data_IF_998653779440
#
_entry.id   IF_998653779440
#
_cell.length_a   1.000
_cell.length_b   1.000
_cell.length_c   1.000
_cell.angle_alpha   90.00
_cell.angle_beta   90.00
_cell.angle_gamma   90.00
#
_symmetry.space_group_name_H-M   'P 1'
#
loop_
_entity.id
_entity.type
_entity.pdbx_description
1 polymer ?
#
# COMPACT_ATOMS: atom_id res chain seq x y z
N UNK A 1 -7.62 2.55 13.64
CA UNK A 1 -7.77 3.29 15.06
C UNK A 1 -7.61 2.08 16.03
N UNK A 2 -6.78 2.23 17.06
CA UNK A 2 -6.79 0.90 17.67
C UNK A 2 -8.11 0.99 18.84
N UNK A 3 -9.04 1.52 18.76
CA UNK A 3 -10.28 1.82 19.31
C UNK A 3 -10.46 0.72 18.73
N UNK A 4 -11.58 -0.54 19.08
CA UNK A 4 -12.44 -1.38 18.90
C UNK A 4 -14.07 -0.95 19.24
N UNK A 5 -14.56 -1.68 18.40
CA UNK A 5 -15.93 -1.72 18.25
C UNK A 5 -16.81 -2.68 19.44
N UNK A 6 -17.93 -3.21 19.61
CA UNK A 6 -18.82 -3.98 20.05
C UNK A 6 -18.56 -5.21 19.47
N UNK A 7 -18.45 -6.38 20.41
CA UNK A 7 -18.59 -7.51 19.38
C UNK A 7 -19.29 -8.06 18.66
N UNK A 8 -19.36 -8.69 17.44
CA UNK A 8 -20.14 -8.60 16.54
C UNK A 8 -20.49 -7.44 15.36
N UNK A 9 -19.75 -6.49 15.62
CA UNK A 9 -20.12 -5.06 15.19
C UNK A 9 -19.38 -5.47 13.92
N UNK A 10 -20.01 -4.76 12.67
CA UNK A 10 -19.57 -4.85 10.89
C UNK A 10 -18.93 -2.87 10.75
N UNK A 11 -17.98 -3.00 10.46
CA UNK A 11 -17.41 -2.00 10.08
C UNK A 11 -17.02 -2.16 8.27
N UNK A 12 -17.58 -0.91 7.49
CA UNK A 12 -17.37 -1.11 5.58
C UNK A 12 -16.36 0.29 5.57
N UNK A 13 -15.28 0.51 5.55
CA UNK A 13 -14.36 1.43 5.13
C UNK A 13 -14.53 1.55 3.38
N UNK A 14 -14.35 2.88 2.58
CA UNK A 14 -14.51 3.30 1.53
C UNK A 14 -13.58 4.59 1.70
N UNK A 15 -11.77 3.90 1.24
CA UNK A 15 -11.25 5.41 1.44
C UNK A 15 -10.20 5.04 0.00
N UNK A 16 -9.24 6.19 -0.35
CA UNK A 16 -8.17 6.36 -1.21
C UNK A 16 -7.28 6.09 -0.31
N UNK A 17 -6.11 5.57 -1.03
CA UNK A 17 -4.64 5.33 -1.00
C UNK A 17 -3.75 5.61 -1.68
N UNK A 18 -2.26 6.66 -1.44
CA UNK A 18 -1.86 6.88 -2.44
C UNK A 18 -0.27 6.96 -1.78
N UNK A 19 1.01 6.42 -2.86
CA UNK A 19 2.13 6.27 -2.02
C UNK A 19 3.08 7.60 -3.44
N UNK A 20 3.65 8.15 -2.66
CA UNK A 20 4.81 8.53 -3.58
C UNK A 20 6.27 8.36 -3.30
N UNK A 21 7.30 8.53 -4.45
CA UNK A 21 8.31 8.12 -3.75
C UNK A 21 9.08 7.14 -3.06
N UNK A 22 8.33 5.63 -3.17
CA UNK A 22 8.26 4.53 -2.53
C UNK A 22 9.86 4.10 -3.17
N UNK A 23 10.69 3.94 -2.40
CA UNK A 23 12.00 3.48 -2.76
C UNK A 23 11.80 1.74 -2.84
N UNK A 24 12.12 0.98 -3.85
CA UNK A 24 12.44 0.05 -4.29
C UNK A 24 13.67 -0.92 -4.63
N UNK A 25 13.88 -1.53 -4.68
CA UNK A 25 15.43 -2.79 -4.52
C UNK A 25 14.85 -3.62 -5.30
N UNK A 26 15.54 -3.55 -6.63
CA UNK A 26 15.17 -4.51 -7.47
C UNK A 26 16.72 -5.59 -7.95
N UNK A 27 16.59 -6.91 -7.49
CA UNK A 27 17.69 -7.59 -7.46
C UNK A 27 17.58 -8.26 -8.90
N UNK A 28 18.51 -7.87 -9.94
CA UNK A 28 17.93 -9.03 -11.66
C UNK A 28 19.18 -9.79 -10.81
N UNK A 29 18.61 -11.15 -11.74
CA UNK A 29 19.45 -12.15 -11.76
C UNK A 29 19.48 -12.20 -13.39
N UNK A 30 21.13 -12.31 -13.46
CA UNK A 30 21.30 -11.53 -15.06
C UNK A 30 20.99 -12.58 -16.38
N UNK A 31 20.68 -14.02 -16.03
CA UNK A 31 20.75 -14.94 -17.05
C UNK A 31 19.85 -14.98 -17.85
N UNK A 32 18.41 -14.52 -17.88
CA UNK A 32 17.17 -14.39 -18.26
C UNK A 32 16.77 -13.21 -19.25
N UNK A 33 17.12 -11.93 -18.65
CA UNK A 33 16.44 -10.53 -19.22
C UNK A 33 17.16 -10.07 -20.69
N UNK A 34 18.61 -10.78 -20.96
CA UNK A 34 19.17 -10.65 -22.19
C UNK A 34 18.96 -11.26 -23.39
N UNK A 35 17.98 -12.18 -23.82
CA UNK A 35 17.42 -12.53 -25.14
C UNK A 35 16.93 -12.14 -26.46
N UNK A 36 16.32 -11.04 -26.15
CA UNK A 36 16.15 -9.77 -26.75
C UNK A 36 16.34 -8.64 -26.90
N UNK A 37 17.65 -8.53 -28.57
CA UNK A 37 17.61 -6.77 -28.45
C UNK A 37 16.59 -6.42 -28.70
N UNK A 38 16.22 -5.36 -27.93
CA UNK A 38 14.67 -4.58 -27.98
C UNK A 38 14.53 -4.23 -29.49
N UNK A 39 13.40 -4.15 -30.33
CA UNK A 39 13.44 -2.50 -31.60
C UNK A 39 13.76 -1.67 -31.16
N UNK A 40 14.38 -0.80 -31.72
CA UNK A 40 15.14 0.56 -31.39
C UNK A 40 14.00 1.50 -30.28
N UNK A 41 14.64 1.50 -29.34
CA UNK A 41 14.06 1.99 -27.77
C UNK A 41 14.02 1.81 -26.78
N UNK A 42 13.99 0.06 -26.40
CA UNK A 42 13.50 -0.23 -25.20
C UNK A 42 14.42 0.17 -24.27
N UNK A 43 14.13 -0.39 -22.98
CA UNK A 43 15.08 0.00 -21.70
C UNK A 43 15.98 -1.41 -21.61
N UNK A 44 17.32 -1.46 -22.39
CA UNK A 44 18.06 -2.27 -21.84
C UNK A 44 18.30 -2.22 -20.28
N UNK A 45 17.94 -3.43 -19.78
CA UNK A 45 18.95 -3.99 -18.28
C UNK A 45 19.48 -4.63 -18.63
N UNK A 46 21.05 -3.81 -17.84
CA UNK A 46 22.09 -4.59 -18.44
C UNK A 46 22.45 -5.97 -18.38
N UNK A 47 22.80 -6.07 -19.53
CA UNK A 47 23.03 -8.14 -19.76
C UNK A 47 24.47 -8.21 -18.64
N UNK A 48 24.54 -9.16 -17.87
CA UNK A 48 25.69 -9.58 -17.33
C UNK A 48 26.05 -8.38 -16.00
N UNK A 49 25.33 -8.16 -15.34
CA UNK A 49 25.14 -7.59 -14.19
C UNK A 49 24.22 -8.64 -13.10
N UNK A 50 24.62 -9.05 -12.22
CA UNK A 50 24.52 -9.21 -10.79
C UNK A 50 24.58 -8.15 -9.89
N UNK A 51 23.10 -7.36 -9.63
CA UNK A 51 23.48 -5.83 -9.23
C UNK A 51 21.70 -5.56 -9.15
N UNK A 52 21.43 -4.85 -7.59
CA UNK A 52 20.60 -4.09 -7.45
C UNK A 52 20.25 -2.86 -8.04
N UNK A 53 19.05 -2.50 -8.61
CA UNK A 53 17.90 -1.30 -9.13
C UNK A 53 17.69 -0.86 -8.17
N UNK A 54 17.79 0.06 -7.93
CA UNK A 54 17.47 1.14 -7.06
C UNK A 54 15.93 1.75 -7.85
N UNK A 55 14.88 1.74 -7.43
CA UNK A 55 13.75 2.29 -8.00
C UNK A 55 12.87 3.09 -7.36
N UNK A 56 11.40 3.88 -7.59
CA UNK A 56 11.11 4.66 -7.10
C UNK A 56 9.67 4.17 -7.45
N UNK A 57 8.51 3.92 -6.71
CA UNK A 57 7.46 3.48 -6.59
C UNK A 57 6.30 4.63 -6.69
N UNK A 58 5.65 4.71 -7.71
CA UNK A 58 4.45 5.71 -7.28
C UNK A 58 2.92 5.32 -7.63
N UNK A 59 1.79 5.85 -7.10
CA UNK A 59 0.64 5.28 -7.53
C UNK A 59 -0.62 5.62 -6.45
N UNK A 60 -1.77 5.42 -6.69
CA UNK A 60 -2.69 5.61 -5.94
C UNK A 60 -3.72 4.57 -5.81
N UNK A 61 -4.87 4.36 -5.11
CA UNK A 61 -5.74 2.90 -5.52
C UNK A 61 -7.13 3.66 -4.32
N UNK A 62 -8.04 3.30 -5.26
CA UNK A 62 -9.91 3.69 -4.40
C UNK A 62 -9.78 2.01 -3.86
N UNK A 63 -9.64 1.63 -1.92
CA UNK A 63 -10.21 0.90 -1.82
C UNK A 63 -11.24 0.32 -1.22
N UNK A 64 -11.89 -0.52 -0.86
CA UNK A 64 -12.97 -1.19 0.09
C UNK A 64 -12.77 -1.92 1.12
N UNK A 65 -12.92 -2.22 2.00
CA UNK A 65 -12.57 -2.84 3.16
C UNK A 65 -13.41 -3.25 4.26
N UNK A 66 -13.88 -4.56 4.90
CA UNK A 66 -14.81 -4.95 6.01
C UNK A 66 -14.26 -5.58 6.44
N UNK A 67 -14.65 -4.94 8.00
CA UNK A 67 -14.03 -5.76 9.39
C UNK A 67 -14.91 -5.72 9.82
N UNK A 68 -14.88 -7.15 10.98
CA UNK A 68 -16.09 -7.68 11.47
C UNK A 68 -14.99 -8.03 13.44
N UNK A 69 -15.69 -7.36 13.84
CA UNK A 69 -15.21 -7.23 15.37
C UNK A 69 -15.81 -9.08 15.74
N UNK A 70 -14.75 -9.80 15.60
CA UNK A 70 -15.08 -11.55 15.99
C UNK A 70 -15.57 -11.74 17.52
N UNK A 71 -14.56 -10.66 18.27
CA UNK A 71 -14.62 -10.73 20.17
C UNK A 71 -14.14 -9.42 20.17
N UNK A 72 -14.67 -9.19 21.59
CA UNK A 72 -14.39 -7.61 22.17
C UNK A 72 -13.48 -7.13 21.93
N UNK A 73 -11.40 -7.74 21.82
CA UNK A 73 -10.22 -8.06 21.58
C UNK A 73 -9.98 -7.87 20.16
N UNK A 74 -10.98 -8.63 19.23
CA UNK A 74 -10.50 -8.98 18.02
C UNK A 74 -11.12 -9.04 16.75
N UNK A 75 -10.48 -7.89 16.19
CA UNK A 75 -10.79 -7.89 14.59
C UNK A 75 -10.49 -8.23 13.51
N UNK A 76 -11.20 -8.87 12.56
CA UNK A 76 -10.61 -9.85 11.46
C UNK A 76 -11.50 -8.60 10.45
N UNK A 77 -10.51 -8.62 9.01
CA UNK A 77 -10.50 -7.80 7.85
C UNK A 77 -10.24 -7.73 7.00
N UNK A 78 -10.85 -8.04 5.47
CA UNK A 78 -10.67 -8.22 4.05
C UNK A 78 -10.87 -6.17 3.39
N UNK A 79 -9.76 -6.43 2.54
CA UNK A 79 -9.55 -5.69 1.54
C UNK A 79 -9.70 -5.65 0.25
N UNK A 80 -10.60 -5.18 -0.43
CA UNK A 80 -10.01 -5.05 -2.15
C UNK A 80 -10.21 -3.95 -2.54
N UNK A 81 -9.71 -3.41 -3.40
CA UNK A 81 -9.30 -2.07 -4.10
C UNK A 81 -8.68 -1.87 -5.81
N UNK A 82 -8.57 -1.49 -6.55
CA UNK A 82 -8.16 -1.35 -7.49
C UNK A 82 -7.51 0.23 -7.85
N UNK A 83 -6.28 0.42 -8.66
CA UNK A 83 -5.02 1.55 -8.68
C UNK A 83 -4.23 1.31 -10.11
N UNK A 84 -3.67 2.82 -10.09
CA UNK A 84 -2.52 2.44 -10.86
C UNK A 84 -1.05 2.78 -10.11
N UNK A 85 -0.05 2.01 -10.53
CA UNK A 85 1.28 2.57 -10.36
C UNK A 85 2.03 2.45 -11.22
N UNK A 86 2.84 2.57 -10.94
CA UNK A 86 4.18 3.17 -11.74
C UNK A 86 5.59 3.06 -11.34
N UNK A 87 6.42 2.69 -11.82
CA UNK A 87 8.56 2.31 -11.64
C UNK A 87 8.84 3.14 -11.90
N UNK A 88 9.70 4.05 -11.74
CA UNK A 88 10.62 5.25 -11.92
C UNK A 88 12.27 3.96 -11.84
N UNK A 89 12.99 4.03 -13.13
CA UNK A 89 14.23 3.63 -13.07
C UNK A 89 14.73 4.40 -13.59
N UNK A 90 15.85 5.07 -12.32
CA UNK A 90 16.83 5.94 -12.20
C UNK A 90 18.18 5.39 -13.82
N UNK A 91 18.37 6.11 -14.40
CA UNK A 91 19.42 5.82 -15.68
C UNK A 91 20.20 7.09 -15.85
N UNK A 92 21.44 6.83 -16.32
CA UNK A 92 22.32 7.92 -16.19
C UNK A 92 22.21 9.12 -16.88
N UNK A 93 21.11 9.42 -17.97
CA UNK A 93 20.84 10.31 -18.63
C UNK A 93 19.42 11.06 -18.43
N UNK A 94 18.12 9.64 -18.42
CA UNK A 94 17.31 10.54 -18.02
C UNK A 94 16.02 9.49 -17.65
N UNK A 95 15.64 9.67 -16.28
CA UNK A 95 14.77 8.45 -15.80
C UNK A 95 13.84 7.74 -16.48
N UNK A 96 13.71 6.40 -16.38
CA UNK A 96 12.70 5.43 -17.57
C UNK A 96 11.13 5.32 -16.80
N UNK A 97 10.15 5.62 -16.69
CA UNK A 97 9.22 5.85 -15.86
C UNK A 97 8.36 4.60 -17.19
N UNK A 98 7.97 3.54 -16.20
CA UNK A 98 7.17 2.00 -16.26
C UNK A 98 5.58 1.95 -16.04
N UNK A 99 4.96 2.32 -16.53
CA UNK A 99 3.70 2.28 -16.33
C UNK A 99 2.47 1.30 -16.82
N UNK A 100 1.54 1.65 -16.38
CA UNK A 100 0.07 0.90 -17.56
C UNK A 100 -0.86 1.52 -17.99
N UNK A 101 -1.67 1.50 -18.01
CA UNK A 101 -2.67 1.85 -19.10
C UNK A 101 -4.18 1.62 -18.57
N UNK A 102 -3.92 0.17 -17.68
CA UNK A 102 -5.28 -0.03 -16.38
C UNK A 102 -4.93 -0.55 -15.41
N UNK A 103 -5.93 -0.18 -14.31
CA UNK A 103 -5.94 -0.58 -13.17
C UNK A 103 -6.01 -1.96 -12.69
N UNK A 104 -4.33 -2.09 -11.66
CA UNK A 104 -4.68 -2.95 -11.09
C UNK A 104 -5.16 -3.41 -10.15
N UNK A 105 -5.44 -4.82 -9.67
CA UNK A 105 -5.94 -5.14 -8.78
C UNK A 105 -5.41 -5.37 -7.40
N UNK A 106 -6.12 -5.31 -6.14
CA UNK A 106 -5.41 -5.36 -4.71
C UNK A 106 -6.24 -5.77 -3.67
N UNK A 107 -6.30 -6.76 -3.10
CA UNK A 107 -6.86 -7.27 -2.27
C UNK A 107 -5.74 -7.95 -1.25
N UNK A 108 -6.52 -8.01 0.02
CA UNK A 108 -5.60 -8.46 1.26
C UNK A 108 -6.76 -8.90 2.36
N UNK A 109 -6.01 -9.30 3.35
CA UNK A 109 -6.86 -9.62 4.87
C UNK A 109 -5.81 -8.95 6.35
N UNK A 110 -6.20 -9.10 7.11
CA UNK A 110 -5.80 -8.77 8.51
C UNK A 110 -6.65 -9.10 9.49
N UNK A 111 -6.22 -8.83 10.45
CA UNK A 111 -6.30 -8.98 11.92
C UNK A 111 -5.59 -8.03 12.85
N UNK A 112 -6.95 -7.46 13.68
CA UNK A 112 -6.78 -5.91 14.49
C UNK A 112 -6.68 -6.83 16.23
N UNK A 113 -5.67 -6.70 17.29
CA UNK A 113 -5.97 -7.21 18.39
C UNK A 113 -5.64 -5.33 19.10
N UNK A 114 -6.53 -5.66 19.84
CA UNK A 114 -6.87 -4.66 21.24
C UNK A 114 -5.65 -5.39 22.46
N UNK A 115 -4.84 -4.51 22.32
CA UNK A 115 -3.97 -4.47 23.48
C UNK A 115 -4.07 -4.11 25.02
N UNK A 116 -4.03 -2.89 24.89
CA UNK A 116 -4.95 -1.99 26.08
C UNK A 116 -6.42 -1.34 25.31
N UNK A 117 -7.52 -1.39 26.23
CA UNK A 117 -8.40 -0.97 25.69
C UNK A 117 -8.29 0.94 26.23
N UNK A 118 -9.41 1.50 24.94
CA UNK A 118 -9.48 3.10 25.22
C UNK A 118 -10.23 3.25 26.86
N UNK A 119 -9.79 4.28 27.33
CA UNK A 119 -10.15 4.52 28.78
C UNK A 119 -10.40 6.16 28.93
N UNK A 120 -10.69 7.05 29.85
CA UNK A 120 -10.77 8.11 30.33
C UNK A 120 -9.57 8.37 30.60
N UNK A 121 -8.18 7.10 30.88
CA UNK A 121 -6.73 8.07 31.20
C UNK A 121 -5.95 7.70 30.37
N UNK A 122 -5.95 6.64 29.97
CA UNK A 122 -5.54 5.68 29.23
C UNK A 122 -5.91 5.58 27.43
N UNK A 123 -4.62 5.91 26.67
CA UNK A 123 -5.29 5.59 24.85
C UNK A 123 -5.03 4.29 24.59
N UNK A 124 -5.67 3.52 23.84
CA UNK A 124 -6.04 2.59 23.25
C UNK A 124 -4.75 1.88 22.45
N UNK A 125 -4.69 0.89 23.23
CA UNK A 125 -2.82 0.14 22.12
C UNK A 125 -3.33 -0.87 21.77
N UNK A 126 -3.46 -1.08 20.00
CA UNK A 126 -3.70 -2.08 19.23
C UNK A 126 -2.85 -3.00 18.10
N UNK A 127 -2.28 -3.74 18.01
CA UNK A 127 -1.26 -4.81 17.07
C UNK A 127 -2.50 -5.25 15.72
N UNK A 128 -1.93 -4.58 14.29
CA UNK A 128 -2.32 -5.20 13.61
C UNK A 128 -1.56 -5.51 12.43
N UNK A 129 -1.96 -6.26 12.25
CA UNK A 129 -1.64 -7.48 11.53
C UNK A 129 -1.84 -7.88 9.64
N UNK A 130 -1.65 -7.59 8.55
CA UNK A 130 -2.06 -7.46 7.61
C UNK A 130 -1.14 -8.53 6.45
N UNK A 131 -1.87 -8.74 5.33
CA UNK A 131 -1.41 -9.60 4.34
C UNK A 131 -1.85 -8.70 3.13
N UNK A 132 -1.15 -8.22 2.10
CA UNK A 132 -1.71 -7.41 0.67
C UNK A 132 -1.12 -8.12 -0.44
N UNK A 133 -2.05 -8.41 -1.55
CA UNK A 133 -1.28 -8.99 -3.12
C UNK A 133 -2.30 -7.67 -3.74
N UNK A 134 -1.10 -7.63 -4.59
CA UNK A 134 -1.50 -6.25 -5.68
C UNK A 134 -0.60 -6.98 -7.02
N UNK A 135 -1.57 -6.45 -8.34
CA UNK A 135 -1.09 -7.17 -9.36
C UNK A 135 -1.65 -5.80 -10.32
N UNK A 136 -0.17 -5.70 -11.04
CA UNK A 136 -0.37 -4.82 -11.88
C UNK A 136 -0.01 -5.02 -13.54
N UNK A 137 -0.52 -4.21 -14.55
CA UNK A 137 0.15 -4.72 -15.65
C UNK A 137 0.63 -3.55 -16.13
N UNK A 138 2.13 -3.48 -16.68
CA UNK A 138 2.76 -2.59 -17.72
C UNK A 138 2.67 -2.73 -18.70
N UNK A 139 2.27 -1.38 -19.52
CA UNK A 139 2.49 -1.18 -21.04
C UNK A 139 2.99 -0.41 -21.62
N UNK A 140 3.32 0.74 -20.98
CA UNK A 140 3.72 2.20 -21.04
C UNK A 140 5.54 1.72 -20.41
N UNK A 141 6.09 2.57 -21.39
CA UNK A 141 7.72 3.00 -20.89
C UNK A 141 7.77 4.28 -21.30
N UNK A 142 7.77 5.49 -20.45
CA UNK A 142 8.08 6.51 -20.87
C UNK A 142 9.66 6.94 -20.63
N UNK A 143 10.36 7.24 -21.92
CA UNK A 143 11.61 7.97 -21.56
C UNK A 143 12.39 9.43 -20.62
N UNK A 144 12.86 9.46 -20.15
CA UNK A 144 12.62 10.98 -19.54
C UNK A 144 12.52 11.74 -20.39
N UNK A 145 11.33 12.99 -19.95
CA UNK A 145 10.75 13.81 -20.61
C UNK A 145 10.63 13.86 -22.19
N UNK A 146 10.14 12.62 -22.67
CA UNK A 146 9.66 12.16 -23.98
C UNK A 146 8.14 11.52 -23.64
N UNK A 147 7.19 11.42 -24.63
CA UNK A 147 5.66 11.38 -24.66
C UNK A 147 5.96 9.29 -24.62
N UNK A 148 5.55 8.82 -23.99
CA UNK A 148 5.47 7.59 -23.60
C UNK A 148 5.24 6.50 -25.01
N UNK A 149 6.00 5.74 -25.10
CA UNK A 149 5.99 4.59 -26.31
C UNK A 149 5.24 3.25 -26.01
N UNK A 150 4.24 3.00 -26.51
CA UNK A 150 4.10 1.55 -26.57
C UNK A 150 4.60 0.89 -27.75
N UNK A 151 5.89 0.25 -27.59
CA UNK A 151 6.84 -0.83 -28.00
C UNK A 151 6.11 -2.11 -28.35
N UNK A 152 5.17 -2.79 -27.70
CA UNK A 152 4.63 -4.17 -27.29
C UNK A 152 5.32 -4.24 -26.10
N UNK A 153 5.92 -3.66 -25.29
CA UNK A 153 6.02 -3.92 -24.06
C UNK A 153 4.76 -4.40 -22.97
N UNK A 154 5.28 -5.93 -22.53
CA UNK A 154 3.88 -6.04 -21.59
C UNK A 154 4.79 -7.14 -20.08
N UNK A 155 4.38 -6.52 -19.54
CA UNK A 155 4.98 -6.68 -18.33
C UNK A 155 3.98 -7.01 -16.99
N UNK A 156 4.23 -7.69 -16.09
CA UNK A 156 3.17 -7.99 -14.77
C UNK A 156 4.27 -7.99 -13.63
N UNK A 157 4.08 -6.56 -12.88
CA UNK A 157 4.47 -6.16 -11.62
C UNK A 157 3.50 -7.35 -10.21
N UNK A 158 3.88 -8.26 -9.43
CA UNK A 158 3.02 -8.70 -8.35
C UNK A 158 3.69 -7.95 -7.53
N UNK A 159 3.13 -7.45 -6.04
CA UNK A 159 3.35 -6.95 -5.21
C UNK A 159 2.65 -8.04 -4.00
N UNK A 160 3.87 -8.29 -3.00
CA UNK A 160 3.02 -8.79 -1.74
C UNK A 160 3.56 -8.41 -0.53
N UNK A 161 2.63 -7.64 0.45
CA UNK A 161 3.25 -6.90 1.24
C UNK A 161 2.49 -7.62 2.62
N UNK A 162 3.23 -7.54 3.27
CA UNK A 162 2.80 -7.94 4.91
C UNK A 162 2.95 -6.64 5.86
N UNK A 163 2.09 -6.69 6.52
CA UNK A 163 2.63 -5.74 7.53
C UNK A 163 2.48 -6.13 9.03
N UNK A 164 3.02 -5.61 10.00
CA UNK A 164 2.90 -5.52 11.31
C UNK A 164 2.92 -4.23 11.70
N UNK A 165 2.07 -3.76 12.74
CA UNK A 165 1.86 -2.33 12.89
C UNK A 165 1.29 -2.50 14.72
N UNK A 166 1.81 -1.25 15.59
CA UNK A 166 1.65 -1.24 16.75
C UNK A 166 1.25 0.25 16.78
N UNK A 167 -0.16 0.68 16.70
CA UNK A 167 -1.17 1.67 16.70
C UNK A 167 -1.65 1.96 18.10
N UNK A 168 -1.61 2.96 18.49
CA UNK A 168 -2.18 3.87 19.91
C UNK A 168 -3.31 4.86 19.11
N UNK A 169 -4.27 5.00 19.87
CA UNK A 169 -5.70 6.22 19.74
C UNK A 169 -6.01 6.64 20.98
N UNK A 170 -6.50 7.62 21.03
CA UNK A 170 -7.53 8.08 22.24
C UNK A 170 -8.77 9.34 21.77
N UNK A 171 -10.12 8.68 22.27
CA UNK A 171 -11.37 9.62 21.90
C UNK A 171 -10.95 10.80 22.52
N UNK A 172 -10.96 11.96 21.81
CA UNK A 172 -11.42 13.76 22.80
C UNK A 172 -12.51 14.02 22.53
N UNK A 173 -13.52 13.50 23.36
CA UNK A 173 -14.43 14.81 23.24
C UNK A 173 -14.28 15.80 23.51
N UNK A 174 -14.72 17.29 22.58
CA UNK A 174 -14.68 18.29 22.57
C UNK A 174 -15.78 19.14 22.96
N UNK A 175 -17.51 18.58 22.35
CA UNK A 175 -18.29 18.72 22.92
C UNK A 175 -19.13 18.26 22.70
N UNK A 176 -20.65 18.38 22.81
CA UNK A 176 -22.07 17.10 22.96
C UNK A 176 -21.37 16.68 21.39
N UNK A 177 -21.21 17.18 20.23
CA UNK A 177 -21.57 17.02 19.14
C UNK A 177 -19.84 16.68 18.05
N UNK A 178 -18.91 17.04 18.99
CA UNK A 178 -17.72 17.20 18.61
C UNK A 178 -16.44 16.28 19.10
N UNK A 179 -16.22 15.66 18.39
CA UNK A 179 -15.55 14.09 18.37
C UNK A 179 -14.08 14.05 18.11
N UNK A 180 -13.18 13.92 18.03
CA UNK A 180 -11.69 13.53 17.74
C UNK A 180 -11.22 12.47 17.98
N UNK A 181 -10.39 11.96 16.97
CA UNK A 181 -9.69 10.59 17.62
C UNK A 181 -8.03 10.73 16.61
N UNK A 182 -6.72 11.20 17.42
CA UNK A 182 -6.20 10.94 17.30
C UNK A 182 -5.30 9.94 17.00
N UNK A 183 -4.70 9.07 16.20
CA UNK A 183 -4.06 7.92 16.62
C UNK A 183 -2.93 7.81 15.00
N UNK A 184 -1.88 7.08 15.87
CA UNK A 184 -0.18 7.04 15.36
C UNK A 184 -0.06 5.59 15.85
N UNK A 185 1.48 5.36 15.21
CA UNK A 185 2.04 4.50 15.66
C UNK A 185 3.28 4.48 14.85
N UNK A 186 3.82 2.95 14.71
CA UNK A 186 4.88 2.31 13.75
C UNK A 186 4.45 1.17 13.43
N UNK A 187 4.74 1.02 11.74
CA UNK A 187 4.66 -0.05 11.27
C UNK A 187 6.11 -0.48 10.75
N UNK A 188 5.80 -1.50 10.92
CA UNK A 188 7.23 -2.87 9.87
C UNK A 188 6.45 -3.01 8.70
N UNK A 189 6.92 -3.05 7.16
CA UNK A 189 6.51 -3.35 6.15
C UNK A 189 7.87 -4.34 5.56
N UNK A 190 6.89 -5.52 5.37
CA UNK A 190 7.89 -6.18 4.02
C UNK A 190 7.26 -6.07 2.60
N UNK A 191 7.88 -6.00 2.23
CA UNK A 191 7.57 -5.73 0.59
C UNK A 191 8.29 -6.79 -0.51
N UNK A 192 7.19 -7.24 -1.30
CA UNK A 192 7.94 -8.49 -2.24
C UNK A 192 7.64 -8.71 -3.55
N UNK A 193 8.36 -8.01 -4.31
CA UNK A 193 8.38 -7.65 -5.79
C UNK A 193 8.62 -8.38 -7.05
N UNK A 194 7.97 -8.64 -7.56
CA UNK A 194 7.70 -9.39 -8.66
C UNK A 194 7.28 -9.04 -10.08
N UNK A 195 8.73 -8.89 -11.13
CA UNK A 195 8.61 -8.06 -12.39
C UNK A 195 8.32 -9.28 -13.31
N UNK A 196 7.65 -9.89 -13.80
CA UNK A 196 7.50 -10.53 -15.30
C UNK A 196 7.49 -10.14 -16.77
N UNK A 197 8.67 -10.38 -17.28
CA UNK A 197 8.11 -9.90 -18.89
C UNK A 197 7.64 -10.96 -19.35
N UNK A 198 6.16 -10.71 -20.31
CA UNK A 198 5.17 -11.29 -20.77
C UNK A 198 5.78 -11.17 -22.31
N UNK A 199 6.87 -10.86 -22.28
CA UNK A 199 7.04 -10.61 -24.43
C UNK A 199 8.04 -11.83 -24.13
N UNK A 200 9.65 -11.31 -23.46
CA UNK A 200 10.67 -11.91 -23.48
C UNK A 200 10.82 -13.26 -22.52
N UNK A 201 10.04 -13.46 -21.56
CA UNK A 201 10.08 -14.36 -20.04
C UNK A 201 11.37 -13.67 -19.16
N UNK A 202 11.36 -12.74 -19.24
CA UNK A 202 12.53 -12.22 -18.37
C UNK A 202 11.80 -11.99 -16.49
N UNK A 203 12.68 -12.23 -15.75
CA UNK A 203 11.86 -11.70 -14.37
C UNK A 203 12.80 -11.40 -13.54
N UNK A 204 12.66 -10.49 -12.47
CA UNK A 204 13.32 -9.62 -11.82
C UNK A 204 12.52 -9.46 -10.33
N UNK A 205 13.22 -10.03 -9.33
CA UNK A 205 12.71 -10.04 -7.99
C UNK A 205 13.35 -9.07 -6.93
N UNK A 206 12.34 -8.65 -6.24
CA UNK A 206 12.75 -7.61 -5.46
C UNK A 206 12.31 -7.45 -3.72
N UNK A 207 13.36 -7.77 -2.80
CA UNK A 207 12.61 -7.54 -1.65
C UNK A 207 13.14 -6.45 -0.47
N UNK A 208 11.92 -5.85 0.37
CA UNK A 208 12.04 -4.45 0.93
C UNK A 208 11.70 -4.63 2.49
N UNK A 209 12.12 -4.16 3.98
CA UNK A 209 11.91 -4.17 4.47
C UNK A 209 11.86 -2.72 5.15
N UNK A 210 11.01 -2.00 5.67
CA UNK A 210 10.70 -0.75 6.22
C UNK A 210 10.06 -0.82 7.45
N UNK A 211 10.69 0.14 8.76
CA UNK A 211 9.97 0.35 9.63
C UNK A 211 9.45 1.89 9.49
N UNK A 212 8.10 2.38 9.27
CA UNK A 212 7.74 3.92 8.76
C UNK A 212 6.49 4.11 9.89
N UNK A 213 6.82 4.83 11.37
CA UNK A 213 6.29 6.13 11.77
C UNK A 213 4.56 6.66 11.45
N UNK A 214 3.49 6.50 11.85
CA UNK A 214 2.54 7.06 11.05
C UNK A 214 1.67 7.91 12.00
N UNK A 215 1.05 8.68 11.09
CA UNK A 215 0.10 9.40 12.07
C UNK A 215 -1.41 9.97 11.35
N UNK A 216 -2.45 9.64 12.01
CA UNK A 216 -3.51 10.03 11.23
C UNK A 216 -4.72 10.32 12.29
N UNK A 217 -6.03 10.83 11.59
CA UNK A 217 -6.61 11.67 12.59
C UNK A 217 -8.34 10.94 11.90
N UNK A 218 -9.00 10.31 13.03
CA UNK A 218 -10.44 10.02 12.45
C UNK A 218 -11.13 11.02 13.02
N UNK A 219 -12.83 11.57 12.91
CA UNK A 219 -13.29 12.56 13.35
C UNK A 219 -14.76 11.57 13.16
N UNK A 220 -15.56 10.67 13.84
CA UNK A 220 -16.40 10.70 14.02
C UNK A 220 -17.77 11.76 13.70
N UNK A 221 -18.58 11.43 12.76
CA UNK A 221 -19.55 12.49 12.39
C UNK A 221 -20.80 12.46 13.25
N UNK A 222 -21.07 11.18 13.24
CA UNK A 222 -22.55 10.39 13.82
C UNK A 222 -21.81 8.55 14.45
N UNK A 223 -22.96 8.46 15.16
CA UNK A 223 -22.25 7.03 15.94
C UNK A 223 -22.52 5.92 14.81
N UNK A 224 -22.81 6.36 13.73
CA UNK A 224 -22.61 5.04 12.60
C UNK A 224 -21.91 5.66 11.11
N UNK A 225 -21.09 7.23 11.23
CA UNK A 225 -20.03 7.21 10.54
C UNK A 225 -18.96 8.30 10.79
N UNK A 226 -17.54 7.49 10.55
CA UNK A 226 -16.53 8.61 10.61
C UNK A 226 -15.97 9.04 9.51
N UNK A 227 -15.01 10.08 9.42
CA UNK A 227 -14.17 10.17 8.20
C UNK A 227 -12.58 9.85 9.12
N UNK A 228 -12.02 9.48 8.25
CA UNK A 228 -10.58 8.91 8.67
C UNK A 228 -9.54 9.74 7.21
N UNK A 229 -8.11 10.11 8.01
CA UNK A 229 -6.77 10.45 7.01
C UNK A 229 -6.09 9.77 8.24
N UNK A 230 -4.77 9.50 7.16
CA UNK A 230 -3.71 8.79 8.12
C UNK A 230 -2.30 9.38 6.92
N UNK A 231 -1.43 9.53 7.42
CA UNK A 231 0.06 9.48 6.73
C UNK A 231 1.22 9.27 7.39
N UNK A 232 1.71 8.26 6.43
CA UNK A 232 3.00 7.98 6.87
C UNK A 232 4.52 8.11 6.09
N UNK A 233 5.56 8.06 6.69
CA UNK A 233 7.14 8.90 6.52
C UNK A 233 8.05 8.33 6.57
N UNK A 234 9.20 8.31 5.77
CA UNK A 234 10.71 7.30 5.87
C UNK A 234 10.94 6.19 4.81
N UNK A 235 9.76 6.32 3.94
CA UNK A 235 9.84 5.21 2.41
C UNK A 235 9.09 5.50 1.53
N UNK A 236 9.46 7.00 1.05
CA UNK A 236 8.26 7.59 0.28
C UNK A 236 6.83 8.16 1.59
N UNK A 237 6.36 9.31 0.85
CA UNK A 237 5.08 9.92 1.43
C UNK A 237 3.95 8.67 0.99
N UNK A 238 3.24 7.72 2.16
CA UNK A 238 1.90 7.40 1.74
C UNK A 238 1.10 8.51 2.66
N UNK A 239 0.39 8.10 1.90
CA UNK A 239 -1.40 9.09 2.33
C UNK A 239 -2.57 8.21 2.22
N UNK A 240 -3.71 8.35 2.86
CA UNK A 240 -5.09 7.92 2.29
C UNK A 240 -5.75 8.50 3.22
N UNK A 241 -6.97 8.56 3.00
CA UNK A 241 -8.35 9.19 3.51
C UNK A 241 -9.26 8.55 3.07
N UNK A 242 -10.55 8.38 4.35
CA UNK A 242 -11.44 7.65 3.41
C UNK A 242 -13.21 8.14 4.69
N UNK A 243 -14.01 7.13 4.24
CA UNK A 243 -15.09 7.30 5.37
C UNK A 243 -15.21 5.93 5.52
N UNK A 244 -16.00 5.58 7.12
CA UNK A 244 -15.91 4.63 7.58
C UNK A 244 -17.42 4.41 8.21
N UNK A 245 -18.40 3.13 7.82
CA UNK A 245 -19.75 2.94 8.23
C UNK A 245 -19.39 1.87 9.42
N UNK A 246 -20.47 2.66 10.68
CA UNK A 246 -20.40 1.28 11.27
C UNK A 246 -21.66 0.70 11.57
N UNK A 247 -22.13 -0.78 12.05
CA UNK A 247 -23.35 -1.33 12.15
C UNK A 247 -22.55 -2.12 13.28
N UNK A 248 -23.71 -2.17 13.98
CA UNK A 248 -23.81 -2.25 15.46
C UNK A 248 -24.37 -3.95 15.12
N UNK A 249 -23.69 -4.96 15.71
CA UNK A 249 -24.30 -6.37 15.63
C UNK A 249 -25.47 -6.38 16.94
N UNK A 250 -26.61 -7.40 16.61
CA UNK A 250 -27.49 -6.96 17.75
C UNK A 250 -26.87 -8.22 18.85
#
# INVERSE_FOLDING_TARGET
TARQSSSGSLKFLAYYQGVADQNLNFSIDGSRVCSAAPPSGGVTFPCNSSGDVETEGSGGAGMFKIAWQAAERFQLYTHVGTGDYSIKVPSTTAGNTISGDKLGLIFGAGLKASIVPDTIVNPAIALDLSITRSHYNFNRITPGGTPGINNGFSSRLELMTYQVAIETSHLFTIDENWKLEPYGGVKWTRVQADLKDLAGGGHAGGQKDTGTPFLGLRIPAEDRIAFFGEASFLDGLHYGGGLELRFRGQ
#
